data_IF_917697546754
#
_entry.id   IF_917697546754
#
_cell.length_a   1.000
_cell.length_b   1.000
_cell.length_c   1.000
_cell.angle_alpha   90.00
_cell.angle_beta   90.00
_cell.angle_gamma   90.00
#
_symmetry.space_group_name_H-M   'P 1'
#
loop_
_entity.id
_entity.type
_entity.pdbx_description
1 polymer ?
#
# COMPACT_ATOMS: atom_id res chain seq x y z
N UNK A 1 5.22 -74.31 16.81
CA UNK A 1 4.66 -72.33 17.74
C UNK A 1 5.66 -71.78 16.70
N UNK A 2 5.04 -71.33 15.25
CA UNK A 2 6.12 -70.72 14.66
C UNK A 2 5.42 -69.08 14.58
N UNK A 3 6.05 -68.39 15.47
CA UNK A 3 5.20 -67.03 15.17
C UNK A 3 6.12 -65.97 14.11
N UNK A 4 4.47 -66.02 13.27
CA UNK A 4 5.25 -65.08 12.40
C UNK A 4 4.89 -63.11 13.00
N UNK A 5 5.61 -62.93 12.81
CA UNK A 5 5.54 -61.14 13.26
C UNK A 5 5.93 -60.42 11.93
N UNK A 6 4.66 -59.86 12.02
CA UNK A 6 4.55 -58.78 10.82
C UNK A 6 4.87 -57.42 11.24
N UNK A 7 5.79 -56.69 10.56
CA UNK A 7 6.30 -55.32 10.97
C UNK A 7 5.61 -54.86 9.85
N UNK A 8 4.33 -53.94 10.41
CA UNK A 8 3.76 -53.02 9.74
C UNK A 8 4.41 -51.87 9.67
N UNK A 9 5.24 -51.61 8.68
CA UNK A 9 5.71 -49.88 8.14
C UNK A 9 5.37 -49.03 8.00
N UNK A 10 4.25 -48.56 8.60
CA UNK A 10 3.81 -47.27 8.48
C UNK A 10 4.83 -46.10 8.05
N UNK A 11 4.53 -46.00 6.88
CA UNK A 11 4.69 -44.79 6.17
C UNK A 11 4.53 -43.80 5.73
N UNK A 12 4.57 -42.76 7.12
CA UNK A 12 4.30 -41.29 7.04
C UNK A 12 4.65 -40.51 5.58
N UNK A 13 4.07 -40.54 4.83
CA UNK A 13 4.09 -39.45 3.98
C UNK A 13 3.57 -37.81 4.67
N UNK A 14 4.68 -37.62 5.12
CA UNK A 14 4.75 -36.03 5.16
C UNK A 14 3.90 -35.44 3.70
N UNK A 15 2.89 -34.98 3.45
CA UNK A 15 3.01 -34.01 2.80
C UNK A 15 3.30 -32.53 3.11
N UNK A 16 4.36 -32.59 2.45
CA UNK A 16 4.92 -31.26 2.60
C UNK A 16 4.41 -29.99 1.77
N UNK A 17 3.35 -29.65 2.39
CA UNK A 17 2.97 -28.75 2.08
C UNK A 17 3.36 -27.31 1.77
N UNK A 18 3.07 -26.73 0.17
CA UNK A 18 4.08 -26.09 -0.11
C UNK A 18 3.46 -24.49 0.45
N UNK A 19 4.52 -23.87 1.10
CA UNK A 19 4.15 -22.18 1.74
C UNK A 19 3.82 -21.44 0.91
N UNK A 20 2.95 -21.24 1.31
CA UNK A 20 1.80 -20.06 0.34
C UNK A 20 1.71 -18.85 1.14
N UNK A 21 2.04 -17.64 0.63
CA UNK A 21 2.42 -16.19 1.05
C UNK A 21 1.16 -15.74 1.06
N UNK A 22 0.18 -14.56 1.52
CA UNK A 22 -0.78 -13.94 1.18
C UNK A 22 -0.97 -12.35 1.65
N UNK A 23 -0.84 -12.01 0.59
CA UNK A 23 -1.39 -10.80 0.33
C UNK A 23 -2.90 -9.95 0.42
N UNK A 24 -3.07 -9.06 1.48
CA UNK A 24 -4.07 -8.29 1.05
C UNK A 24 -4.30 -7.15 0.92
N UNK A 25 -4.83 -6.16 0.34
CA UNK A 25 -5.33 -4.97 0.46
C UNK A 25 -6.28 -4.24 -0.40
N UNK A 26 -6.74 -2.97 -0.65
CA UNK A 26 -7.55 -2.35 -1.39
C UNK A 26 -7.51 -1.33 -2.32
N UNK A 27 -7.46 -1.43 -3.61
CA UNK A 27 -7.17 -0.54 -4.60
C UNK A 27 -7.68 0.25 -5.44
N UNK A 28 -8.16 1.70 -6.11
CA UNK A 28 -9.07 2.18 -6.56
C UNK A 28 -9.36 0.89 -7.81
N UNK A 29 -10.13 1.21 -8.70
CA UNK A 29 -11.03 0.32 -9.75
C UNK A 29 -10.16 0.68 -11.05
N UNK A 30 -9.01 1.14 -11.63
CA UNK A 30 -8.48 1.64 -12.37
C UNK A 30 -8.50 0.46 -13.69
N UNK A 31 -8.47 0.85 -14.78
CA UNK A 31 -8.55 0.06 -16.38
C UNK A 31 -7.65 -0.61 -16.15
N UNK A 32 -6.24 -0.44 -15.71
CA UNK A 32 -5.37 -1.78 -15.63
C UNK A 32 -5.95 -2.79 -15.17
N UNK A 33 -5.97 -2.63 -13.51
CA UNK A 33 -6.75 -3.65 -12.74
C UNK A 33 -7.81 -4.12 -12.91
N UNK A 34 -9.08 -3.43 -14.03
CA UNK A 34 -10.40 -4.06 -14.27
C UNK A 34 -10.08 -4.46 -15.28
N UNK A 35 -9.00 -4.50 -16.04
CA UNK A 35 -9.07 -5.29 -17.58
C UNK A 35 -8.79 -6.53 -17.06
N UNK A 36 -7.43 -6.67 -16.23
CA UNK A 36 -6.95 -8.30 -15.54
C UNK A 36 -7.90 -8.87 -14.81
N UNK A 37 -8.64 -7.85 -14.37
CA UNK A 37 -10.08 -9.01 -13.63
C UNK A 37 -11.04 -9.31 -14.61
N UNK A 38 -11.07 -9.06 -15.43
CA UNK A 38 -12.41 -9.23 -16.69
C UNK A 38 -13.63 -8.11 -16.11
N UNK A 39 -13.51 -7.36 -15.40
CA UNK A 39 -14.57 -6.29 -14.77
C UNK A 39 -15.30 -5.39 -15.55
N UNK A 40 -16.11 -5.60 -16.24
CA UNK A 40 -16.83 -4.18 -17.31
C UNK A 40 -16.27 -2.35 -16.77
N UNK A 41 -15.90 -1.92 -17.64
CA UNK A 41 -15.70 -0.39 -17.80
C UNK A 41 -16.85 0.49 -17.33
N UNK A 42 -18.15 -0.07 -17.43
CA UNK A 42 -19.50 0.62 -17.61
C UNK A 42 -19.73 0.40 -15.97
N UNK A 43 -19.23 -0.29 -15.09
CA UNK A 43 -19.46 -0.77 -13.52
C UNK A 43 -19.49 0.23 -12.87
N UNK A 44 -19.97 0.88 -11.58
CA UNK A 44 -19.67 2.14 -10.88
C UNK A 44 -19.29 1.45 -9.52
N UNK A 45 -17.99 1.59 -9.62
CA UNK A 45 -17.17 1.55 -8.67
C UNK A 45 -16.39 1.99 -7.23
N UNK A 46 -16.02 1.69 -6.62
CA UNK A 46 -15.10 2.59 -5.42
C UNK A 46 -14.15 2.36 -5.49
N UNK A 47 -13.93 1.02 -5.40
CA UNK A 47 -12.87 0.01 -5.04
C UNK A 47 -12.54 -1.57 -5.17
N UNK A 48 -11.49 -1.78 -5.34
CA UNK A 48 -11.22 -3.66 -5.55
C UNK A 48 -10.54 -3.76 -3.96
N UNK A 49 -11.38 -4.77 -3.61
CA UNK A 49 -10.44 -5.44 -2.33
C UNK A 49 -9.91 -6.88 -2.76
N UNK A 50 -8.79 -7.17 -2.30
CA UNK A 50 -8.06 -8.26 -2.83
C UNK A 50 -7.81 -9.28 -1.77
N UNK A 51 -7.77 -10.56 -1.72
CA UNK A 51 -6.68 -11.37 -1.05
C UNK A 51 -5.78 -12.02 -2.95
N UNK A 52 -4.77 -12.24 -2.17
CA UNK A 52 -3.67 -12.86 -3.49
C UNK A 52 -2.80 -13.59 -2.08
N UNK A 53 -2.73 -14.81 -3.14
CA UNK A 53 -2.35 -16.18 -2.60
C UNK A 53 -0.76 -16.33 -3.27
N UNK A 54 0.21 -16.50 -2.79
CA UNK A 54 1.18 -16.96 -3.54
C UNK A 54 1.69 -18.13 -3.42
N UNK A 55 1.84 -19.21 -4.12
CA UNK A 55 2.72 -20.52 -4.27
C UNK A 55 3.94 -20.43 -5.12
N UNK A 56 4.41 -21.86 -5.25
CA UNK A 56 5.73 -22.45 -5.73
C UNK A 56 5.33 -22.15 -7.17
N UNK A 57 4.18 -22.35 -7.27
CA UNK A 57 4.24 -22.76 -8.85
C UNK A 57 2.98 -22.02 -9.42
N UNK A 58 2.22 -20.98 -9.05
CA UNK A 58 0.54 -20.17 -9.50
C UNK A 58 0.50 -19.48 -8.07
N UNK A 59 -0.61 -18.91 -8.58
CA UNK A 59 -1.38 -17.72 -7.49
C UNK A 59 -2.95 -18.15 -7.48
N UNK A 60 -3.55 -18.12 -6.13
CA UNK A 60 -4.87 -17.44 -6.29
C UNK A 60 -5.16 -16.48 -6.06
N UNK A 61 -6.17 -15.79 -6.44
CA UNK A 61 -6.54 -14.61 -6.45
C UNK A 61 -8.17 -14.85 -6.22
N UNK A 62 -8.65 -14.14 -4.85
CA UNK A 62 -10.01 -13.36 -4.69
C UNK A 62 -10.12 -12.05 -4.33
N UNK A 63 -11.19 -11.62 -5.56
CA UNK A 63 -11.08 -10.28 -5.42
C UNK A 63 -13.07 -9.55 -4.98
N UNK A 64 -13.16 -9.31 -4.32
CA UNK A 64 -14.10 -8.50 -3.75
C UNK A 64 -14.20 -7.18 -4.71
N UNK A 65 -15.57 -6.50 -5.05
CA UNK A 65 -15.64 -5.09 -5.62
C UNK A 65 -16.94 -4.30 -5.72
N UNK A 66 -17.07 -3.25 -5.63
CA UNK A 66 -18.28 -2.02 -6.01
C UNK A 66 -18.46 -0.99 -5.23
N UNK A 67 -19.17 -0.65 -5.10
CA UNK A 67 -19.37 1.15 -4.61
C UNK A 67 -19.21 0.64 -2.88
N UNK A 68 -18.25 2.02 -1.87
CA UNK A 68 -18.15 1.67 -0.98
C UNK A 68 -19.35 2.15 0.05
N UNK A 69 -19.34 1.48 1.04
CA UNK A 69 -21.03 1.72 2.03
C UNK A 69 -20.35 2.92 3.33
N UNK A 70 -21.08 3.84 3.05
CA UNK A 70 -21.13 5.38 4.03
C UNK A 70 -20.38 4.51 5.48
N UNK A 71 -19.36 5.45 5.74
CA UNK A 71 -19.10 4.78 7.32
C UNK A 71 -18.35 3.59 8.27
N UNK A 72 -18.11 2.44 6.72
CA UNK A 72 -18.18 1.02 6.76
C UNK A 72 -16.77 0.65 5.83
N UNK A 73 -16.04 -0.04 5.76
CA UNK A 73 -14.97 -0.86 5.29
C UNK A 73 -15.90 -1.56 3.87
N UNK A 74 -17.07 -1.93 4.05
CA UNK A 74 -17.91 -2.77 3.65
C UNK A 74 -18.43 -1.88 1.75
N UNK A 75 -19.14 -2.54 0.78
CA UNK A 75 -19.80 -2.38 -0.01
C UNK A 75 -21.65 -2.46 -0.10
N UNK A 76 -21.90 -1.36 -0.70
CA UNK A 76 -23.26 -1.49 -0.76
C UNK A 76 -23.61 -2.50 -1.97
N UNK A 77 -23.02 -2.50 -2.90
CA UNK A 77 -23.46 -3.58 -4.36
C UNK A 77 -22.03 -4.56 -4.59
N UNK A 78 -21.64 -5.44 -3.60
CA UNK A 78 -20.52 -6.35 -3.77
C UNK A 78 -20.71 -7.58 -4.57
N UNK A 79 -19.72 -7.65 -5.67
CA UNK A 79 -19.46 -8.44 -6.20
C UNK A 79 -18.52 -8.74 -6.20
N UNK A 80 -17.88 -10.58 -6.85
CA UNK A 80 -16.51 -11.15 -6.80
C UNK A 80 -15.99 -11.63 -8.09
N UNK A 81 -14.74 -11.66 -7.95
CA UNK A 81 -14.28 -12.81 -8.47
C UNK A 81 -13.41 -13.81 -8.07
N UNK A 82 -12.93 -14.68 -8.69
CA UNK A 82 -12.00 -15.57 -8.00
C UNK A 82 -11.62 -16.92 -8.83
N UNK A 83 -10.04 -16.52 -9.08
CA UNK A 83 -9.75 -17.40 -10.31
C UNK A 83 -8.06 -17.66 -9.28
N UNK A 84 -7.60 -19.02 -10.24
CA UNK A 84 -6.12 -19.17 -10.28
C UNK A 84 -5.86 -19.36 -11.35
N UNK A 85 -4.45 -18.83 -11.34
CA UNK A 85 -3.17 -18.25 -12.55
C UNK A 85 -1.96 -18.74 -12.39
N UNK A 86 -1.24 -18.51 -13.50
CA UNK A 86 0.31 -18.78 -13.36
C UNK A 86 0.97 -17.29 -13.00
N UNK A 87 1.61 -17.75 -12.54
CA UNK A 87 2.64 -16.98 -12.00
C UNK A 87 4.40 -16.98 -12.68
N UNK A 88 5.32 -15.91 -13.17
CA UNK A 88 6.39 -15.93 -12.97
C UNK A 88 7.03 -14.33 -12.07
N UNK A 89 8.52 -15.48 -11.31
CA UNK A 89 9.17 -14.42 -10.69
C UNK A 89 10.38 -14.32 -10.96
N UNK A 90 11.09 -12.83 -11.06
CA UNK A 90 12.00 -12.53 -11.47
C UNK A 90 12.81 -11.35 -11.02
N UNK A 91 13.70 -11.69 -10.30
CA UNK A 91 14.11 -10.28 -9.32
C UNK A 91 13.52 -10.23 -8.34
N UNK A 92 12.62 -8.62 -8.01
CA UNK A 92 11.42 -8.59 -6.96
C UNK A 92 10.88 -8.16 -7.63
N UNK A 93 9.78 -9.27 -8.82
CA UNK A 93 8.60 -8.72 -9.42
C UNK A 93 8.06 -10.06 -9.41
N UNK A 94 6.99 -9.90 -9.64
CA UNK A 94 5.77 -11.05 -9.78
C UNK A 94 4.89 -10.15 -11.54
N UNK A 95 5.13 -11.42 -12.11
CA UNK A 95 3.85 -11.10 -12.97
C UNK A 95 2.78 -12.56 -12.90
N UNK A 96 1.77 -11.89 -12.82
CA UNK A 96 0.67 -12.83 -12.82
C UNK A 96 -0.09 -12.85 -14.22
N UNK A 97 -0.77 -14.06 -14.41
CA UNK A 97 -0.93 -14.48 -15.97
C UNK A 97 -2.81 -14.92 -16.05
N UNK A 98 -3.38 -14.78 -16.17
CA UNK A 98 -4.86 -15.36 -15.94
C UNK A 98 -5.49 -15.08 -17.59
N UNK A 99 -6.03 -16.15 -18.10
CA UNK A 99 -6.64 -15.95 -19.33
C UNK A 99 -6.68 -14.89 -20.50
N UNK A 100 -4.75 -15.33 -20.74
CA UNK A 100 -4.46 -14.42 -21.62
C UNK A 100 -3.95 -12.82 -21.41
N UNK A 101 -4.59 -12.67 -20.00
CA UNK A 101 -4.17 -11.23 -19.09
C UNK A 101 -2.74 -11.48 -18.43
N UNK A 102 -2.55 -10.41 -17.93
CA UNK A 102 -1.42 -10.01 -17.37
C UNK A 102 -1.23 -8.44 -16.35
N UNK A 103 -1.23 -8.85 -15.24
CA UNK A 103 -0.33 -7.41 -14.06
C UNK A 103 0.97 -8.15 -13.68
N UNK A 104 2.15 -7.16 -13.27
CA UNK A 104 3.07 -6.92 -13.26
C UNK A 104 2.67 -6.03 -11.45
N UNK A 105 3.30 -6.84 -10.35
CA UNK A 105 3.33 -6.38 -9.48
C UNK A 105 5.21 -6.50 -8.51
N UNK A 106 5.13 -5.40 -8.14
CA UNK A 106 6.60 -5.08 -7.69
C UNK A 106 7.00 -5.93 -5.79
N UNK A 107 7.92 -6.78 -5.29
CA UNK A 107 7.79 -6.91 -4.16
C UNK A 107 8.43 -5.27 -3.63
N UNK A 108 8.08 -4.83 -2.56
CA UNK A 108 8.85 -3.40 -2.16
C UNK A 108 9.77 -4.34 -1.11
N UNK A 109 9.17 -5.14 -0.45
CA UNK A 109 9.58 -6.39 0.35
C UNK A 109 9.23 -7.58 0.61
N UNK A 110 9.02 -8.53 1.74
CA UNK A 110 8.29 -9.68 1.93
C UNK A 110 7.18 -9.33 2.76
N UNK A 111 6.80 -8.19 3.02
CA UNK A 111 5.51 -7.84 3.52
C UNK A 111 4.70 -7.03 2.53
N UNK A 112 5.08 -6.06 1.55
CA UNK A 112 4.29 -5.31 0.91
C UNK A 112 4.79 -5.63 -0.92
N UNK A 113 3.91 -5.58 -1.51
CA UNK A 113 3.77 -5.97 -2.89
C UNK A 113 3.22 -4.50 -2.99
N UNK A 114 3.30 -3.88 -4.18
CA UNK A 114 2.73 -2.79 -5.28
C UNK A 114 2.42 -2.97 -6.87
N UNK A 115 1.11 -3.28 -7.80
CA UNK A 115 0.59 -2.56 -8.21
C UNK A 115 1.14 -1.97 -9.34
N UNK A 116 1.93 -2.96 -10.89
CA UNK A 116 1.93 -1.63 -11.31
C UNK A 116 1.41 -1.32 -12.75
N UNK A 117 1.91 -0.52 -13.19
CA UNK A 117 1.27 0.41 -14.67
C UNK A 117 1.78 -0.56 -15.58
N UNK A 118 1.10 0.10 -16.84
CA UNK A 118 1.90 0.06 -18.28
C UNK A 118 3.54 0.61 -18.32
N UNK A 119 4.30 0.23 -18.59
CA UNK A 119 5.81 0.66 -18.30
C UNK A 119 6.35 0.46 -16.76
N UNK A 120 6.05 -0.16 -16.55
CA UNK A 120 6.68 -1.12 -15.20
C UNK A 120 6.62 0.44 -13.65
N UNK A 121 5.78 1.78 -14.18
CA UNK A 121 5.67 2.38 -12.72
C UNK A 121 4.61 2.09 -12.43
N UNK A 122 5.11 2.61 -10.74
CA UNK A 122 3.89 2.67 -9.52
C UNK A 122 2.71 2.57 -10.21
N UNK A 123 1.80 1.80 -9.53
CA UNK A 123 0.20 2.46 -9.65
C UNK A 123 -0.01 3.94 -8.85
N UNK A 124 -0.55 4.72 -9.06
CA UNK A 124 -0.87 6.11 -8.36
C UNK A 124 -2.10 5.54 -7.78
N UNK A 125 -2.64 5.52 -6.77
CA UNK A 125 -3.66 5.58 -5.76
C UNK A 125 -4.51 6.95 -5.87
N UNK A 126 -5.43 6.83 -5.00
CA UNK A 126 -5.96 7.66 -4.86
C UNK A 126 -6.05 8.41 -3.29
N UNK A 127 -6.87 9.06 -2.42
CA UNK A 127 -7.21 9.90 -0.96
C UNK A 127 -7.71 8.41 -0.23
N UNK A 128 -8.35 7.87 -0.84
CA UNK A 128 -8.90 6.59 -0.73
C UNK A 128 -8.40 5.12 0.10
N UNK A 129 -7.56 5.13 -1.45
CA UNK A 129 -6.94 3.52 -1.61
C UNK A 129 -5.45 3.58 -2.54
N UNK A 130 -5.05 2.69 -1.91
CA UNK A 130 -3.53 2.73 -3.14
C UNK A 130 -3.53 1.33 -3.72
N UNK A 131 -2.43 1.00 -4.75
CA UNK A 131 -1.89 -0.26 -5.34
C UNK A 131 -1.02 -1.39 -4.51
N UNK A 132 -1.03 -1.16 -3.22
CA UNK A 132 -0.32 -2.04 -2.03
C UNK A 132 -0.86 -3.00 -1.37
N UNK A 133 -0.10 -4.46 -1.81
CA UNK A 133 -0.87 -5.34 -0.96
C UNK A 133 0.52 -5.82 0.22
N UNK A 134 -0.74 -6.33 1.66
CA UNK A 134 0.10 -6.06 2.35
C UNK A 134 0.33 -7.80 3.29
N UNK A 135 1.35 -8.50 3.31
CA UNK A 135 1.45 -9.68 4.29
C UNK A 135 0.45 -10.10 4.79
N UNK A 136 -0.64 -11.04 5.06
CA UNK A 136 -1.27 -11.21 6.81
C UNK A 136 -0.65 -11.90 7.48
N UNK A 137 1.01 -12.23 7.55
CA UNK A 137 1.66 -12.53 8.54
C UNK A 137 3.16 -12.03 8.08
N UNK A 138 2.83 -10.72 8.42
CA UNK A 138 4.48 -9.96 8.12
C UNK A 138 5.67 -10.16 8.84
N UNK A 139 6.58 -10.66 8.27
CA UNK A 139 8.24 -10.62 9.06
C UNK A 139 8.84 -9.52 8.92
N UNK A 140 9.74 -9.86 10.14
CA UNK A 140 10.87 -8.71 10.19
C UNK A 140 11.73 -8.77 9.26
N UNK A 141 11.33 -7.59 8.09
CA UNK A 141 12.66 -7.07 7.16
C UNK A 141 13.25 -5.72 7.48
N UNK A 142 14.17 -5.37 6.87
CA UNK A 142 14.79 -3.88 6.59
C UNK A 142 15.01 -3.56 5.13
N UNK A 143 14.58 -4.95 4.09
CA UNK A 143 14.12 -4.89 2.82
C UNK A 143 13.23 -3.42 2.35
N UNK A 144 13.87 -2.84 1.11
CA UNK A 144 13.21 -2.23 0.63
C UNK A 144 13.83 -1.89 -0.80
N UNK A 145 13.01 -2.65 -2.05
CA UNK A 145 13.47 -3.16 -3.26
C UNK A 145 13.36 -1.98 -4.38
N UNK A 146 13.22 -0.94 -3.99
CA UNK A 146 13.46 0.50 -4.99
C UNK A 146 14.44 1.51 -4.65
N UNK A 147 15.34 1.49 -5.85
CA UNK A 147 16.27 2.97 -5.94
C UNK A 147 15.22 3.93 -6.10
N UNK A 148 15.07 5.04 -5.15
CA UNK A 148 14.71 6.19 -5.18
C UNK A 148 15.61 7.51 -5.69
N UNK A 149 14.71 7.33 -6.90
CA UNK A 149 15.70 8.67 -7.95
C UNK A 149 14.85 10.17 -7.24
N UNK A 150 15.66 11.04 -7.50
CA UNK A 150 15.13 12.55 -7.25
C UNK A 150 14.78 12.94 -8.16
N UNK A 151 13.54 13.20 -8.89
CA UNK A 151 13.28 14.36 -9.93
C UNK A 151 13.14 16.08 -9.06
N UNK A 152 13.24 16.93 -10.29
CA UNK A 152 12.81 17.79 -10.56
C UNK A 152 10.85 17.68 -10.21
N UNK A 153 10.32 18.37 -9.23
CA UNK A 153 8.96 18.18 -9.38
C UNK A 153 8.30 19.30 -8.87
N UNK A 154 6.46 19.83 -9.13
CA UNK A 154 5.67 21.02 -8.80
C UNK A 154 5.70 20.92 -7.42
N UNK A 155 5.75 22.42 -7.03
CA UNK A 155 5.66 22.93 -5.64
C UNK A 155 3.84 23.61 -5.26
N UNK A 156 3.44 22.95 -4.42
CA UNK A 156 4.01 22.12 -3.50
C UNK A 156 3.52 20.59 -3.78
N UNK A 157 4.34 20.01 -3.65
CA UNK A 157 4.08 18.32 -3.84
C UNK A 157 2.65 17.76 -2.78
N UNK A 158 1.59 17.76 -3.75
CA UNK A 158 0.30 17.04 -3.20
C UNK A 158 0.38 15.88 -3.19
N UNK A 159 -0.15 15.09 -1.80
CA UNK A 159 -0.06 13.77 -1.20
C UNK A 159 -1.07 13.32 -0.64
N UNK A 160 -1.92 11.99 -0.57
CA UNK A 160 -3.05 11.94 -0.12
C UNK A 160 -3.14 10.29 0.26
N UNK A 161 -4.31 10.37 1.25
CA UNK A 161 -3.69 8.75 1.82
C UNK A 161 -4.77 8.18 2.54
N UNK A 162 -4.96 7.04 3.01
CA UNK A 162 -5.73 6.39 4.66
C UNK A 162 -5.19 5.34 4.46
N UNK A 163 -4.68 5.63 6.14
CA UNK A 163 -3.99 4.23 6.85
C UNK A 163 -4.39 3.61 7.73
N UNK A 164 -3.94 1.94 8.31
CA UNK A 164 -4.85 2.37 9.39
C UNK A 164 -4.42 3.10 10.63
N UNK A 165 -5.71 3.38 11.49
CA UNK A 165 -5.15 4.11 12.64
C UNK A 165 -4.24 4.11 14.11
N UNK A 166 -4.12 2.93 14.32
CA UNK A 166 -3.38 2.27 15.61
C UNK A 166 -2.02 2.54 15.64
N UNK A 167 -1.34 1.93 14.67
CA UNK A 167 0.17 1.97 14.97
C UNK A 167 0.59 3.74 14.33
N UNK A 168 0.08 4.45 13.68
CA UNK A 168 0.70 5.62 13.05
C UNK A 168 0.31 6.45 14.63
N UNK A 169 -1.08 6.43 14.85
CA UNK A 169 -1.76 7.37 15.75
C UNK A 169 -1.01 7.01 17.67
N UNK A 170 -0.29 5.42 18.10
CA UNK A 170 0.45 5.88 18.47
C UNK A 170 2.35 6.05 18.66
N UNK A 171 2.47 5.59 17.22
CA UNK A 171 3.83 6.60 16.80
C UNK A 171 4.07 8.11 17.06
N UNK A 172 2.42 8.67 16.64
CA UNK A 172 2.96 10.45 16.74
C UNK A 172 2.02 10.70 17.76
N UNK A 173 1.61 9.58 19.07
CA UNK A 173 1.26 10.40 20.52
C UNK A 173 0.07 11.08 20.46
N UNK A 174 -1.01 11.10 19.12
CA UNK A 174 -2.27 11.25 18.53
C UNK A 174 -3.12 10.48 19.86
N UNK A 175 -3.20 9.22 20.53
CA UNK A 175 -3.65 8.70 21.31
C UNK A 175 -5.28 7.99 20.78
N UNK A 176 -5.29 7.99 19.72
CA UNK A 176 -6.82 7.92 18.86
C UNK A 176 -7.26 6.55 20.31
N UNK A 177 -8.54 6.51 19.90
CA UNK A 177 -9.51 5.47 20.55
C UNK A 177 -9.48 4.29 19.73
N UNK A 178 -10.06 2.97 20.21
CA UNK A 178 -9.37 1.78 19.22
C UNK A 178 -11.27 1.68 18.64
N UNK A 179 -12.19 3.04 18.16
CA UNK A 179 -12.71 2.72 17.39
C UNK A 179 -12.39 3.36 16.40
N UNK A 180 -10.87 4.19 16.41
CA UNK A 180 -10.63 4.54 15.21
C UNK A 180 -10.16 3.66 14.23
N UNK A 181 -10.46 3.34 12.89
CA UNK A 181 -10.28 2.24 11.61
C UNK A 181 -9.20 2.59 11.07
N UNK A 182 -8.99 4.38 10.76
CA UNK A 182 -8.52 4.71 9.85
C UNK A 182 -8.27 5.97 9.72
N UNK A 183 -6.88 6.99 9.31
CA UNK A 183 -6.39 7.74 9.74
C UNK A 183 -6.50 8.79 8.53
N UNK A 184 -6.79 9.97 7.95
CA UNK A 184 -6.95 10.79 6.42
C UNK A 184 -5.81 11.48 6.50
N UNK A 185 -5.05 11.68 5.45
CA UNK A 185 -3.92 12.36 5.28
C UNK A 185 -3.89 13.31 3.63
N UNK A 186 -4.07 14.26 3.79
CA UNK A 186 -3.82 15.13 3.22
C UNK A 186 -2.29 15.95 3.26
N UNK A 187 -1.19 15.86 2.31
CA UNK A 187 -0.36 16.65 2.71
C UNK A 187 -0.04 17.96 1.09
N UNK A 188 0.52 18.88 1.71
CA UNK A 188 1.22 19.89 1.11
C UNK A 188 2.41 20.11 1.37
N UNK A 189 3.20 19.59 0.29
CA UNK A 189 4.82 19.90 0.86
C UNK A 189 5.90 20.60 0.11
N UNK A 190 5.53 21.91 0.95
CA UNK A 190 6.14 23.24 0.06
C UNK A 190 8.03 23.32 0.30
N UNK A 191 8.28 23.70 -1.24
CA UNK A 191 9.87 24.23 -1.09
C UNK A 191 9.90 25.40 -1.55
N UNK A 192 11.49 26.17 -0.79
CA UNK A 192 11.73 27.26 -1.15
C UNK A 192 11.77 27.31 -3.26
N UNK A 193 11.01 28.77 -3.12
CA UNK A 193 10.95 28.67 -4.59
C UNK A 193 12.62 29.13 -5.27
N UNK A 194 13.30 29.65 -4.54
CA UNK A 194 14.59 30.20 -5.17
C UNK A 194 15.49 28.97 -5.44
N UNK A 195 15.55 28.27 -4.06
CA UNK A 195 16.67 27.05 -3.89
C UNK A 195 16.36 25.82 -4.03
N UNK A 196 14.89 25.55 -4.07
CA UNK A 196 14.24 24.16 -4.30
C UNK A 196 14.30 23.07 -3.02
N UNK A 197 14.90 23.83 -2.18
CA UNK A 197 15.08 22.82 -0.53
C UNK A 197 13.89 23.07 0.04
N UNK A 198 13.53 21.68 0.76
CA UNK A 198 12.14 21.73 1.69
C UNK A 198 11.98 23.01 2.89
N UNK A 199 10.61 23.41 2.93
CA UNK A 199 10.45 24.61 3.82
C UNK A 199 10.04 24.19 4.71
N UNK A 200 8.41 24.23 4.40
CA UNK A 200 7.36 23.87 5.08
C UNK A 200 6.20 22.48 4.60
N UNK A 201 4.91 22.10 5.71
CA UNK A 201 3.99 21.40 5.29
C UNK A 201 3.14 22.22 5.77
N UNK A 202 2.03 22.07 5.14
CA UNK A 202 0.42 21.79 5.54
C UNK A 202 0.18 20.26 5.57
N UNK A 203 -0.81 19.75 6.53
CA UNK A 203 -1.52 18.70 6.62
C UNK A 203 -2.88 18.65 6.97
N UNK A 204 -3.93 18.11 6.52
CA UNK A 204 -5.44 18.10 6.62
C UNK A 204 -5.67 16.85 6.27
N UNK A 205 -7.33 16.74 6.94
CA UNK A 205 -8.14 15.46 6.57
C UNK A 205 -9.09 15.04 5.72
N UNK A 206 -10.29 15.04 6.73
CA UNK A 206 -11.52 15.33 6.06
C UNK A 206 -12.23 17.06 6.48
N UNK A 207 -12.80 17.15 4.88
CA UNK A 207 -13.10 18.90 5.05
C UNK A 207 -12.42 19.83 4.99
N UNK A 208 -10.73 19.20 4.10
CA UNK A 208 -9.46 20.51 4.36
C UNK A 208 -10.26 21.94 3.76
N UNK A 209 -9.77 22.91 4.74
CA UNK A 209 -9.63 23.95 5.02
C UNK A 209 -8.29 24.85 4.65
N UNK A 210 -7.65 25.02 4.15
CA UNK A 210 -6.24 25.67 4.13
C UNK A 210 -5.14 26.39 5.07
N UNK A 211 -6.63 27.00 5.93
CA UNK A 211 -6.64 28.25 7.01
C UNK A 211 -6.84 27.19 8.27
N UNK A 212 -7.06 26.06 8.39
CA UNK A 212 -6.93 25.25 9.27
C UNK A 212 -6.22 24.14 8.99
N UNK A 213 -4.93 24.05 8.50
CA UNK A 213 -4.46 22.84 8.17
C UNK A 213 -3.35 22.87 9.32
N UNK A 214 -3.10 22.05 9.67
CA UNK A 214 -1.59 21.68 10.68
C UNK A 214 -0.16 22.08 10.19
N UNK A 215 0.35 23.02 10.43
CA UNK A 215 1.89 23.55 9.58
C UNK A 215 2.24 22.87 10.47
N UNK A 216 3.55 22.61 9.64
CA UNK A 216 4.98 21.83 10.23
C UNK A 216 6.05 22.02 9.35
N UNK A 217 7.52 21.48 9.59
CA UNK A 217 8.89 21.83 9.31
C UNK A 217 8.48 19.90 8.30
N UNK A 218 9.64 19.82 7.18
CA UNK A 218 10.04 18.84 6.48
C UNK A 218 11.90 18.88 6.15
N UNK A 219 12.02 17.46 5.48
CA UNK A 219 12.95 18.05 5.06
C UNK A 219 13.89 16.39 4.31
N UNK A 220 14.70 16.50 3.27
CA UNK A 220 14.60 15.06 2.73
C UNK A 220 16.16 14.85 3.58
N UNK A 221 15.79 13.40 3.77
CA UNK A 221 17.42 13.09 4.26
C UNK A 221 17.88 11.42 3.21
N UNK A 222 18.62 11.55 3.35
CA UNK A 222 19.74 9.91 2.61
C UNK A 222 19.40 8.78 3.44
N UNK A 223 18.24 8.13 3.56
CA UNK A 223 18.23 6.85 4.18
C UNK A 223 19.39 5.73 3.74
N UNK A 224 19.89 4.59 3.99
CA UNK A 224 20.46 3.21 3.79
C UNK A 224 20.13 3.15 2.42
N UNK A 225 21.50 2.74 1.41
CA UNK A 225 21.14 2.75 0.34
C UNK A 225 21.21 3.68 -0.66
N UNK A 226 21.05 5.24 0.08
CA UNK A 226 20.84 6.15 -1.04
C UNK A 226 19.41 6.81 -1.23
N UNK A 227 18.49 6.33 -0.47
CA UNK A 227 16.79 6.23 -0.17
C UNK A 227 16.61 7.40 0.45
N UNK A 228 15.53 8.33 -0.52
CA UNK A 228 15.33 9.63 -0.09
C UNK A 228 14.20 9.16 1.07
N UNK A 229 14.01 9.90 2.08
CA UNK A 229 13.03 9.69 3.31
C UNK A 229 12.59 11.33 3.54
N UNK A 230 11.67 11.52 3.07
CA UNK A 230 10.63 12.45 3.81
C UNK A 230 10.61 12.88 5.12
N UNK A 231 11.17 13.57 6.13
CA UNK A 231 10.81 13.48 7.90
C UNK A 231 9.89 14.84 7.74
N UNK A 232 8.82 14.61 8.61
CA UNK A 232 8.01 15.97 8.93
C UNK A 232 8.34 15.64 10.21
N UNK A 233 8.26 17.19 10.55
CA UNK A 233 8.36 17.35 12.07
C UNK A 233 6.85 18.27 12.45
N UNK A 234 5.88 18.26 13.38
CA UNK A 234 4.73 18.87 14.05
C UNK A 234 5.27 18.79 15.56
N UNK A 235 4.66 20.03 16.05
CA UNK A 235 4.50 19.97 17.34
C UNK A 235 3.75 19.42 18.21
N UNK A 236 2.88 18.89 17.29
CA UNK A 236 1.75 18.21 18.23
C UNK A 236 1.86 16.74 18.23
N UNK A 237 2.96 16.46 17.58
CA UNK A 237 3.66 14.93 17.60
C UNK A 237 4.77 14.57 18.36
N UNK A 238 4.50 13.83 19.08
CA UNK A 238 5.53 12.86 19.70
C UNK A 238 6.79 12.47 19.23
N UNK A 239 6.36 12.11 17.57
CA UNK A 239 8.21 11.71 16.72
C UNK A 239 7.46 12.16 15.44
N UNK A 240 9.34 12.89 15.24
CA UNK A 240 8.63 12.83 13.32
C UNK A 240 8.10 11.36 12.23
N UNK A 241 7.16 12.16 11.73
CA UNK A 241 6.42 11.12 11.11
C UNK A 241 7.76 10.98 9.39
N UNK A 242 7.51 9.24 9.13
CA UNK A 242 9.10 9.71 8.26
C UNK A 242 7.92 8.60 7.09
N UNK A 243 8.39 9.11 5.72
CA UNK A 243 7.92 8.53 4.46
C UNK A 243 9.16 8.28 3.66
N UNK A 244 9.08 6.93 3.28
CA UNK A 244 10.06 6.42 2.59
C UNK A 244 9.71 6.70 0.74
N UNK A 245 10.54 7.41 0.27
CA UNK A 245 10.27 7.96 -1.27
C UNK A 245 10.13 6.30 -1.86
N UNK A 246 9.11 6.00 -2.33
CA UNK A 246 9.17 5.08 -3.82
C UNK A 246 9.57 5.66 -5.37
N UNK A 247 8.60 6.43 -5.67
CA UNK A 247 8.80 7.09 -6.85
C UNK A 247 8.84 8.63 -6.67
N UNK A 248 8.18 9.00 -7.49
CA UNK A 248 7.57 10.76 -7.43
C UNK A 248 6.13 10.36 -7.62
N UNK A 249 5.45 9.83 -7.11
CA UNK A 249 4.02 10.04 -7.17
C UNK A 249 3.64 8.64 -6.02
N UNK A 250 4.56 8.18 -4.84
CA UNK A 250 4.43 7.11 -4.23
C UNK A 250 5.02 6.66 -3.05
N UNK A 251 4.43 7.44 -1.90
CA UNK A 251 5.38 7.48 -0.53
C UNK A 251 4.91 6.32 0.35
N UNK A 252 5.96 5.67 1.48
CA UNK A 252 5.48 4.84 2.10
C UNK A 252 6.12 5.18 3.44
N UNK A 253 5.21 4.79 4.40
CA UNK A 253 5.11 5.03 6.06
C UNK A 253 5.87 4.38 6.24
N UNK A 254 7.11 4.20 8.00
CA UNK A 254 7.93 3.86 8.18
C UNK A 254 7.49 4.01 9.75
N UNK A 255 7.83 3.02 10.40
CA UNK A 255 7.98 2.50 11.56
C UNK A 255 8.74 3.36 12.55
N UNK A 256 9.08 3.81 13.89
CA UNK A 256 9.97 3.83 14.45
C UNK A 256 11.38 3.69 14.06
N UNK A 257 11.21 1.96 14.10
CA UNK A 257 12.75 1.01 13.36
C UNK A 257 13.11 1.49 12.07
N UNK A 258 12.47 2.69 11.77
CA UNK A 258 12.83 2.53 9.79
C UNK A 258 12.28 1.72 9.15
N UNK A 259 11.37 0.71 9.47
CA UNK A 259 11.20 -0.46 8.56
C UNK A 259 9.66 0.25 8.00
N UNK A 260 9.44 -0.71 7.14
CA UNK A 260 7.85 -0.22 6.47
C UNK A 260 6.82 -0.79 7.39
N UNK A 261 5.69 -0.11 7.52
CA UNK A 261 4.68 -0.11 8.00
C UNK A 261 3.77 -1.11 7.23
N UNK A 262 3.01 -2.24 7.55
CA UNK A 262 2.45 -3.08 7.02
C UNK A 262 0.60 -3.20 7.35
N UNK A 263 0.44 -2.80 5.84
CA UNK A 263 -1.25 -2.39 6.36
C UNK A 263 -2.14 -3.60 6.55
N UNK A 264 -3.55 -3.53 6.16
CA UNK A 264 -4.31 -4.79 6.25
C UNK A 264 -5.49 -4.43 5.01
N UNK A 265 -6.54 -5.19 5.08
CA UNK A 265 -7.40 -5.22 3.69
C UNK A 265 -7.70 -4.26 3.42
N UNK A 266 -8.09 -3.21 4.23
CA UNK A 266 -8.43 -1.92 3.68
C UNK A 266 -7.63 -0.88 3.84
N UNK A 267 -6.48 -0.77 4.33
CA UNK A 267 -6.06 0.41 4.37
C UNK A 267 -4.29 0.13 4.41
N UNK A 268 -3.50 0.90 3.56
CA UNK A 268 -1.90 0.36 3.60
C UNK A 268 -1.30 1.54 4.33
N UNK A 269 -0.14 1.92 4.59
CA UNK A 269 0.34 2.61 4.55
C UNK A 269 1.27 3.41 3.79
N UNK A 270 0.53 3.60 2.46
CA UNK A 270 0.88 4.66 1.40
C UNK A 270 -0.09 5.86 1.18
N UNK A 271 0.93 7.20 0.44
CA UNK A 271 0.68 8.32 0.14
C UNK A 271 0.77 8.35 -1.83
N UNK A 272 -0.36 8.72 -2.00
CA UNK A 272 -0.66 9.08 -3.00
C UNK A 272 -0.36 10.34 -4.00
N UNK A 273 0.40 10.83 -5.34
CA UNK A 273 0.15 12.11 -5.50
C UNK A 273 -0.84 12.65 -6.31
N UNK A 274 -1.19 13.68 -5.64
CA UNK A 274 -2.14 14.47 -7.09
C UNK A 274 -1.10 15.58 -7.98
N UNK A 275 -2.09 15.87 -8.81
CA UNK A 275 -1.25 16.49 -9.44
C UNK A 275 -1.38 17.63 -9.15
N UNK A 276 -2.20 18.42 -8.58
CA UNK A 276 -3.02 19.37 -8.26
C UNK A 276 -3.63 19.26 -6.74
N UNK A 277 -3.48 20.52 -5.67
CA UNK A 277 -3.92 20.63 -4.44
C UNK A 277 -5.70 20.53 -4.87
N UNK A 278 -6.75 20.13 -3.73
CA UNK A 278 -8.13 20.24 -3.84
C UNK A 278 -8.56 21.67 -3.80
N UNK A 279 -9.12 22.36 -4.68
CA UNK A 279 -10.05 23.43 -4.85
C UNK A 279 -10.19 23.81 -3.27
N UNK A 280 -10.36 25.29 -3.48
CA UNK A 280 -10.60 25.85 -2.29
C UNK A 280 -12.00 26.00 -1.90
N UNK A 281 -12.65 25.08 -1.21
CA UNK A 281 -14.04 25.49 -0.75
C UNK A 281 -14.56 27.03 -0.10
N UNK A 282 -15.12 27.78 -1.11
CA UNK A 282 -15.59 29.18 -0.79
C UNK A 282 -16.88 28.68 -0.48
N UNK A 283 -17.54 28.94 1.04
CA UNK A 283 -18.53 29.40 1.49
C UNK A 283 -18.85 30.68 1.41
#
# INVERSE_FOLDING_TARGET
>A
MKAFFSILLSLFACASYAKTDTYVGSTPANIVVRDFLGISSTDSIDFIRWKLEIGTDGYRLDAEYGRASAGSPGFIDRKQVAFDGQLTHSGNRYTLSHAGKVISILELNANVLHLLGPGNNLLIGNGGYSYSLNNVQPVRTDAFNIPSVQTAAGNPLVFEGRTPCQELSALLGLNKGPACNKMKWYFLLYQDSLTGKPSYFLMGGIAYKIETMTRGSWQVETGPNGKAVYRLYCDTWSRPLRLLKGDDNTLFFTGADERMLVGNQDFSYTLNRRKEPYPRIER
#
